data_IF_242446359928
#
_entry.id   IF_242446359928
#
_cell.length_a   1.000
_cell.length_b   1.000
_cell.length_c   1.000
_cell.angle_alpha   90.00
_cell.angle_beta   90.00
_cell.angle_gamma   90.00
#
_symmetry.space_group_name_H-M   'P 1'
#
loop_
_entity.id
_entity.type
_entity.pdbx_description
1 polymer ?
#
# COMPACT_ATOMS: atom_id res chain seq x y z
N UNK A 1 34.66 -16.04 44.67
CA UNK A 1 33.10 -16.07 45.87
C UNK A 1 32.45 -15.22 45.46
N UNK A 2 31.74 -14.97 44.83
CA UNK A 2 29.82 -15.00 45.05
C UNK A 2 29.42 -15.54 43.22
N UNK A 3 28.45 -16.41 43.33
CA UNK A 3 27.62 -16.75 42.11
C UNK A 3 26.53 -16.43 42.37
N UNK A 4 25.98 -15.87 41.39
CA UNK A 4 24.33 -15.33 40.94
C UNK A 4 23.91 -16.60 39.83
N UNK A 5 23.24 -17.22 40.46
CA UNK A 5 22.13 -17.98 40.19
C UNK A 5 20.82 -17.30 39.01
N UNK A 6 20.66 -17.56 37.81
CA UNK A 6 19.21 -17.29 37.27
C UNK A 6 19.12 -18.40 36.57
N UNK A 7 17.46 -18.90 37.25
CA UNK A 7 16.69 -20.09 36.93
C UNK A 7 16.15 -20.48 35.41
N UNK A 8 16.56 -21.51 35.44
CA UNK A 8 15.41 -21.84 34.31
C UNK A 8 14.20 -22.47 33.94
N UNK A 9 13.04 -21.50 33.83
CA UNK A 9 11.68 -22.79 33.81
C UNK A 9 11.42 -22.40 31.97
N UNK A 10 11.31 -23.19 31.55
CA UNK A 10 11.10 -24.08 29.88
C UNK A 10 9.64 -24.39 29.63
N UNK A 11 9.43 -24.71 28.59
CA UNK A 11 7.94 -25.38 28.11
C UNK A 11 6.78 -24.10 27.48
N UNK A 12 6.53 -24.61 26.60
CA UNK A 12 6.42 -25.61 25.35
C UNK A 12 6.15 -25.04 23.87
N UNK A 13 6.49 -25.89 23.31
CA UNK A 13 6.12 -25.63 22.25
C UNK A 13 4.87 -26.79 21.87
N UNK A 14 4.11 -25.60 20.87
CA UNK A 14 2.79 -26.15 19.85
C UNK A 14 2.77 -25.80 19.03
N UNK A 15 3.07 -27.26 17.97
CA UNK A 15 3.55 -26.97 16.16
C UNK A 15 2.24 -27.78 16.00
N UNK A 16 1.14 -27.01 15.46
CA UNK A 16 -0.27 -27.72 14.35
C UNK A 16 0.49 -27.81 13.37
N UNK A 17 0.70 -29.04 13.14
CA UNK A 17 0.49 -29.85 11.72
C UNK A 17 -0.49 -30.07 10.79
N UNK A 18 -1.62 -29.31 9.92
CA UNK A 18 -2.15 -29.69 9.19
C UNK A 18 -2.07 -30.17 8.03
N UNK A 19 -1.95 -31.75 8.20
CA UNK A 19 -1.42 -31.99 6.84
C UNK A 19 -3.06 -32.26 5.79
N UNK A 20 -2.85 -32.06 4.46
CA UNK A 20 -4.10 -31.95 3.61
C UNK A 20 -3.45 -32.84 2.72
N UNK A 21 -3.91 -33.89 2.69
CA UNK A 21 -3.95 -34.97 1.85
C UNK A 21 -4.79 -34.31 0.45
N UNK A 22 -4.52 -34.09 -0.19
CA UNK A 22 -5.19 -34.13 -1.92
C UNK A 22 -4.59 -35.99 -2.77
N UNK A 23 -5.80 -36.39 -3.01
CA UNK A 23 -5.94 -37.70 -3.63
C UNK A 23 -5.90 -36.96 -4.64
N UNK A 24 -5.14 -37.39 -5.83
CA UNK A 24 -5.11 -37.37 -7.25
C UNK A 24 -5.34 -38.53 -7.62
N UNK A 25 -6.90 -37.75 -8.50
CA UNK A 25 -7.41 -39.04 -8.84
C UNK A 25 -6.73 -38.92 -10.65
N UNK A 26 -6.03 -39.49 -10.99
CA UNK A 26 -5.92 -39.44 -12.90
C UNK A 26 -7.14 -39.93 -13.61
N UNK A 27 -6.67 -38.96 -15.11
CA UNK A 27 -7.65 -40.20 -15.93
C UNK A 27 -6.51 -40.13 -17.20
N UNK A 28 -6.54 -40.68 -18.07
CA UNK A 28 -5.62 -41.22 -19.09
C UNK A 28 -6.65 -40.91 -20.38
N UNK A 29 -6.41 -40.29 -21.23
CA UNK A 29 -6.53 -39.94 -22.58
C UNK A 29 -5.81 -38.98 -23.01
N UNK A 30 -5.09 -39.00 -24.06
CA UNK A 30 -4.63 -39.91 -25.28
C UNK A 30 -3.92 -39.47 -26.16
N UNK A 31 -2.71 -40.31 -26.88
CA UNK A 31 -1.86 -40.00 -27.54
C UNK A 31 -2.66 -39.49 -29.17
N UNK A 32 -2.30 -38.24 -30.01
CA UNK A 32 -2.61 -37.96 -31.13
C UNK A 32 -1.04 -37.32 -32.08
N UNK A 33 -0.54 -38.14 -32.47
CA UNK A 33 0.42 -37.72 -33.56
C UNK A 33 -0.85 -37.06 -34.45
N UNK A 34 0.00 -35.91 -34.92
CA UNK A 34 -0.82 -35.27 -36.31
C UNK A 34 -0.27 -33.75 -36.44
N UNK A 35 0.76 -33.90 -37.65
CA UNK A 35 0.87 -32.56 -38.53
C UNK A 35 1.03 -31.73 -38.60
N UNK A 36 1.84 -30.92 -39.42
CA UNK A 36 2.44 -29.92 -39.38
C UNK A 36 1.57 -29.09 -40.71
N UNK A 37 1.31 -28.13 -40.62
CA UNK A 37 1.02 -27.06 -41.46
C UNK A 37 1.85 -26.02 -42.16
N UNK A 38 2.21 -26.18 -42.87
CA UNK A 38 2.78 -24.60 -43.63
C UNK A 38 2.07 -23.89 -44.51
N UNK A 39 2.02 -22.55 -44.19
CA UNK A 39 1.18 -22.26 -44.82
C UNK A 39 1.46 -20.66 -44.58
N UNK A 40 2.20 -19.24 -45.11
CA UNK A 40 2.03 -19.05 -46.38
C UNK A 40 1.39 -17.43 -46.12
N UNK A 41 2.27 -16.14 -46.45
CA UNK A 41 1.90 -14.93 -46.39
C UNK A 41 0.76 -14.94 -47.21
N UNK A 42 0.20 -14.01 -46.19
CA UNK A 42 -0.88 -13.21 -47.31
C UNK A 42 -1.21 -12.06 -46.69
N UNK A 43 -1.16 -11.02 -47.12
CA UNK A 43 -1.66 -9.70 -47.53
C UNK A 43 -2.48 -9.52 -47.24
N UNK A 44 -3.45 -8.51 -46.31
CA UNK A 44 -4.81 -8.21 -46.37
C UNK A 44 -4.93 -6.73 -45.17
N UNK A 45 -4.83 -5.86 -46.58
CA UNK A 45 -5.26 -4.79 -46.17
C UNK A 45 -6.71 -4.76 -46.31
N UNK A 46 -6.98 -4.21 -44.46
CA UNK A 46 -8.38 -4.06 -45.01
C UNK A 46 -8.94 -2.91 -43.72
N UNK A 47 -9.69 -1.97 -45.06
CA UNK A 47 -10.09 -0.55 -44.36
C UNK A 47 -11.72 -1.02 -44.22
N UNK A 48 -12.08 -1.36 -42.87
CA UNK A 48 -13.00 -1.64 -42.14
C UNK A 48 -13.77 -0.12 -41.74
N UNK A 49 -14.74 0.53 -42.03
CA UNK A 49 -15.73 1.64 -42.07
C UNK A 49 -17.01 1.09 -40.89
N UNK A 50 -16.66 0.91 -39.78
CA UNK A 50 -17.62 0.27 -38.97
C UNK A 50 -18.58 1.61 -38.56
N UNK A 51 -19.65 2.22 -39.45
CA UNK A 51 -21.03 3.39 -38.65
C UNK A 51 -21.19 2.31 -37.85
N UNK A 52 -21.72 3.23 -36.41
CA UNK A 52 -23.47 2.90 -35.70
C UNK A 52 -23.40 2.23 -34.46
N UNK A 53 -23.09 1.88 -33.55
CA UNK A 53 -24.30 2.42 -32.42
C UNK A 53 -24.01 2.82 -31.48
N UNK A 54 -24.74 4.21 -31.26
CA UNK A 54 -24.66 5.10 -30.38
C UNK A 54 -25.72 4.45 -29.62
N UNK A 55 -25.52 3.64 -28.47
CA UNK A 55 -26.72 3.06 -27.57
C UNK A 55 -27.19 4.43 -26.48
N UNK A 56 -27.52 5.44 -26.39
CA UNK A 56 -28.05 6.46 -25.93
C UNK A 56 -28.00 5.84 -24.31
N UNK A 57 -26.91 6.39 -23.46
CA UNK A 57 -27.67 6.37 -21.95
C UNK A 57 -28.57 7.50 -21.80
N UNK A 58 -29.61 6.79 -21.28
CA UNK A 58 -30.34 8.18 -20.73
C UNK A 58 -29.76 8.42 -19.13
N UNK A 59 -29.18 9.61 -19.15
CA UNK A 59 -28.66 10.02 -17.78
C UNK A 59 -29.88 10.00 -16.69
N UNK A 60 -29.65 9.75 -15.62
CA UNK A 60 -30.22 10.45 -14.53
C UNK A 60 -30.39 11.92 -14.38
N UNK A 61 -31.19 12.22 -14.63
CA UNK A 61 -32.18 13.78 -14.66
C UNK A 61 -31.20 14.42 -13.11
N UNK A 62 -30.29 15.64 -13.34
CA UNK A 62 -30.34 16.58 -12.38
C UNK A 62 -31.59 16.88 -12.11
N UNK A 63 -31.90 16.48 -10.76
CA UNK A 63 -33.37 17.10 -9.80
C UNK A 63 -32.42 18.91 -9.41
N UNK A 64 -32.91 19.85 -10.29
CA UNK A 64 -32.77 20.65 -9.69
C UNK A 64 -33.97 21.51 -8.83
N UNK A 65 -33.59 20.96 -7.91
CA UNK A 65 -34.80 22.07 -6.92
C UNK A 65 -34.03 23.03 -6.33
N UNK A 66 -34.64 24.22 -7.29
CA UNK A 66 -35.29 25.71 -7.06
C UNK A 66 -36.19 25.50 -6.18
N UNK A 67 -35.98 25.97 -4.94
CA UNK A 67 -37.18 26.31 -4.35
C UNK A 67 -37.14 27.82 -4.58
N UNK A 68 -38.37 28.67 -5.18
CA UNK A 68 -38.84 29.66 -4.92
C UNK A 68 -39.05 30.41 -3.75
N UNK A 69 -38.51 31.58 -3.60
CA UNK A 69 -38.99 32.09 -2.09
C UNK A 69 -40.59 32.58 -1.86
N UNK A 70 -41.29 32.45 -1.17
CA UNK A 70 -42.46 32.64 -0.68
C UNK A 70 -42.14 34.38 -0.22
N UNK A 71 -42.94 35.09 -0.50
CA UNK A 71 -42.86 36.59 0.27
C UNK A 71 -43.09 37.13 1.45
N UNK A 72 -42.66 37.90 2.01
CA UNK A 72 -42.70 38.86 3.16
C UNK A 72 -43.61 39.24 3.71
N UNK A 73 -44.59 37.82 4.84
CA UNK A 73 -45.31 38.58 5.39
C UNK A 73 -45.28 39.20 6.60
N UNK A 74 -45.35 40.60 6.59
CA UNK A 74 -45.44 41.40 7.80
C UNK A 74 -46.41 40.98 8.92
N UNK A 75 -45.80 40.76 10.46
CA UNK A 75 -46.72 40.81 11.23
C UNK A 75 -46.93 42.09 11.90
N UNK A 76 -47.65 43.27 11.80
CA UNK A 76 -47.93 44.48 12.39
C UNK A 76 -48.79 44.32 13.04
N UNK A 77 -48.12 44.66 14.72
CA UNK A 77 -49.26 44.84 15.61
C UNK A 77 -49.17 43.84 16.62
N UNK A 78 -49.11 44.01 18.09
CA UNK A 78 -49.71 44.15 19.33
C UNK A 78 -49.13 43.28 20.14
N UNK A 79 -47.71 44.15 20.69
CA UNK A 79 -48.49 44.04 22.38
C UNK A 79 -47.36 44.47 23.31
N UNK A 80 -47.30 45.33 23.58
CA UNK A 80 -46.31 46.08 24.85
C UNK A 80 -46.72 45.20 26.19
N UNK A 81 -46.50 43.82 26.24
CA UNK A 81 -46.73 43.34 27.81
C UNK A 81 -45.19 42.90 27.98
N UNK A 82 -45.37 43.90 29.07
CA UNK A 82 -43.72 43.99 29.88
C UNK A 82 -44.11 42.23 30.90
N UNK A 83 -43.57 41.45 30.13
CA UNK A 83 -43.39 40.23 30.71
C UNK A 83 -42.01 40.32 31.77
N UNK A 84 -42.23 41.26 32.95
CA UNK A 84 -41.78 41.24 33.82
C UNK A 84 -41.14 40.07 34.72
N UNK A 85 -39.70 39.98 34.02
CA UNK A 85 -39.12 38.80 34.51
C UNK A 85 -39.42 38.61 35.87
N UNK A 86 -40.37 37.44 36.17
CA UNK A 86 -40.41 36.84 36.85
C UNK A 86 -39.10 36.10 37.69
N UNK A 87 -38.38 36.45 38.43
CA UNK A 87 -37.40 36.21 39.24
C UNK A 87 -38.25 35.38 40.07
N UNK A 88 -38.56 33.82 39.68
CA UNK A 88 -38.97 32.84 40.29
C UNK A 88 -38.00 32.81 41.43
N UNK A 89 -38.19 32.90 42.24
CA UNK A 89 -37.32 32.93 43.49
C UNK A 89 -37.39 31.17 43.47
N UNK A 90 -36.27 30.34 43.03
CA UNK A 90 -36.07 29.45 43.45
C UNK A 90 -36.43 28.90 45.04
N UNK A 91 -37.10 28.50 45.04
CA UNK A 91 -36.82 28.27 46.28
C UNK A 91 -35.59 26.84 47.07
N UNK A 92 -34.97 27.00 47.78
CA UNK A 92 -33.78 26.70 48.52
C UNK A 92 -33.65 24.98 47.96
N UNK A 93 -35.38 24.62 48.25
CA UNK A 93 -35.45 23.02 47.00
C UNK A 93 -35.44 22.66 46.15
N UNK A 94 -35.54 23.73 44.92
CA UNK A 94 -35.36 24.13 43.93
C UNK A 94 -34.08 23.97 43.34
N UNK A 95 -33.27 25.05 44.34
CA UNK A 95 -32.04 24.87 43.43
C UNK A 95 -31.07 23.95 44.05
N UNK A 96 -31.56 23.42 45.38
CA UNK A 96 -30.74 21.84 45.77
C UNK A 96 -31.35 20.65 44.65
N UNK A 97 -32.48 20.80 43.98
CA UNK A 97 -32.74 19.53 43.11
C UNK A 97 -31.35 19.92 42.03
N UNK A 98 -31.46 21.28 41.04
CA UNK A 98 -30.98 21.66 40.11
C UNK A 98 -29.44 21.40 40.10
N UNK A 99 -29.00 21.78 41.46
CA UNK A 99 -27.64 21.62 41.69
C UNK A 99 -27.40 19.89 41.73
N UNK A 100 -28.09 19.19 42.28
CA UNK A 100 -27.40 17.79 42.44
C UNK A 100 -28.28 17.59 40.60
N UNK A 101 -28.39 17.80 39.63
CA UNK A 101 -28.63 17.89 38.53
C UNK A 101 -26.87 17.87 37.87
N UNK A 102 -26.83 19.00 37.78
CA UNK A 102 -25.68 19.71 37.42
C UNK A 102 -24.40 18.74 38.20
N UNK A 103 -24.51 18.28 38.76
CA UNK A 103 -23.27 17.66 40.08
C UNK A 103 -23.43 16.15 39.51
N UNK A 104 -24.23 15.59 38.50
CA UNK A 104 -24.07 14.08 37.97
C UNK A 104 -23.80 14.40 36.54
N UNK A 105 -24.08 15.65 35.39
CA UNK A 105 -23.88 16.09 34.42
C UNK A 105 -22.63 16.00 34.37
N UNK A 106 -22.04 16.93 35.42
CA UNK A 106 -20.66 17.52 35.18
C UNK A 106 -19.45 15.60 35.82
N UNK A 107 -20.68 15.05 36.46
CA UNK A 107 -19.54 13.53 36.71
C UNK A 107 -19.51 13.17 35.51
N UNK A 108 -20.66 12.48 34.49
CA UNK A 108 -20.55 11.87 33.54
C UNK A 108 -19.81 12.51 32.33
N UNK A 109 -19.77 13.75 31.91
CA UNK A 109 -18.74 14.52 31.50
C UNK A 109 -17.12 13.91 31.72
N UNK A 110 -16.79 13.98 33.27
CA UNK A 110 -15.72 13.72 34.02
C UNK A 110 -15.87 12.19 33.19
N UNK A 111 -16.26 11.07 33.20
CA UNK A 111 -16.10 9.63 32.75
C UNK A 111 -16.19 9.56 31.26
N UNK A 112 -16.59 10.58 30.33
CA UNK A 112 -16.46 10.56 29.34
C UNK A 112 -15.07 11.82 28.63
N UNK A 113 -14.80 12.17 29.47
CA UNK A 113 -13.39 12.92 29.25
C UNK A 113 -12.14 11.92 29.32
N UNK A 114 -12.07 11.11 30.63
CA UNK A 114 -11.21 10.12 30.59
C UNK A 114 -11.59 8.63 30.03
N UNK A 115 -12.78 8.57 29.53
CA UNK A 115 -12.91 7.56 28.74
C UNK A 115 -11.67 7.76 27.31
N UNK A 116 -11.94 9.32 26.53
CA UNK A 116 -11.48 9.60 25.66
C UNK A 116 -9.68 9.78 25.89
N UNK A 117 -9.37 10.27 26.95
CA UNK A 117 -8.26 10.65 27.40
C UNK A 117 -7.26 9.13 27.56
N UNK A 118 -7.92 7.86 27.73
CA UNK A 118 -7.65 6.46 27.63
C UNK A 118 -7.45 6.23 26.33
N UNK A 119 -8.55 6.64 25.42
CA UNK A 119 -8.53 6.34 24.28
C UNK A 119 -7.50 6.95 23.30
N UNK A 120 -6.87 7.58 23.52
CA UNK A 120 -5.89 8.90 23.27
C UNK A 120 -4.48 8.23 23.32
N UNK A 121 -4.44 8.15 24.60
CA UNK A 121 -3.71 7.50 25.20
C UNK A 121 -2.80 6.00 24.78
N UNK A 122 -4.01 5.40 24.01
CA UNK A 122 -3.69 3.62 23.59
C UNK A 122 -3.58 4.18 22.09
N UNK A 123 -4.60 4.95 21.40
CA UNK A 123 -3.61 5.38 20.30
C UNK A 123 -2.02 5.37 19.67
N UNK A 124 -1.88 6.43 20.72
CA UNK A 124 -0.83 6.97 21.20
C UNK A 124 0.56 6.17 21.58
N UNK A 125 0.11 5.18 22.04
CA UNK A 125 0.68 3.76 22.71
C UNK A 125 0.78 2.70 21.67
N UNK A 126 -0.21 2.25 21.06
CA UNK A 126 -0.40 1.75 19.64
C UNK A 126 0.43 2.80 18.15
N UNK A 127 0.49 3.92 18.46
CA UNK A 127 1.49 4.76 17.28
C UNK A 127 2.47 5.10 17.76
N UNK A 128 3.19 4.90 19.07
CA UNK A 128 4.50 4.46 19.13
C UNK A 128 5.34 3.42 18.57
N UNK A 129 4.50 2.43 18.32
CA UNK A 129 4.52 1.09 17.70
C UNK A 129 5.07 1.18 15.92
N UNK A 130 4.02 2.53 15.43
CA UNK A 130 4.41 2.95 14.38
C UNK A 130 5.16 3.93 13.65
N UNK A 131 5.79 4.55 14.86
CA UNK A 131 6.89 5.28 14.78
C UNK A 131 8.50 4.60 14.59
N UNK A 132 8.73 3.29 14.77
CA UNK A 132 9.64 2.71 14.70
C UNK A 132 9.64 1.80 13.16
N UNK A 133 8.85 2.41 12.20
CA UNK A 133 8.88 1.60 10.90
C UNK A 133 10.07 2.36 10.11
N UNK A 134 11.25 1.65 9.57
CA UNK A 134 12.12 2.16 9.26
C UNK A 134 12.07 3.10 7.95
N UNK A 135 12.37 4.07 8.04
CA UNK A 135 12.30 5.09 6.51
C UNK A 135 12.68 4.04 5.42
N UNK A 136 12.06 4.13 4.33
CA UNK A 136 12.59 2.86 3.21
C UNK A 136 13.12 3.57 1.57
N UNK A 137 13.23 4.83 1.77
CA UNK A 137 13.56 5.94 0.99
C UNK A 137 13.74 6.97 1.30
N UNK A 138 14.54 8.30 0.70
CA UNK A 138 14.68 9.38 1.07
C UNK A 138 16.23 9.13 2.13
N UNK A 139 16.40 7.67 2.34
CA UNK A 139 17.76 7.79 3.65
C UNK A 139 18.69 8.70 2.88
N UNK A 140 19.70 9.56 3.80
CA UNK A 140 20.65 9.90 3.61
C UNK A 140 22.01 9.49 3.46
N UNK A 141 23.14 10.48 3.24
CA UNK A 141 23.85 9.50 2.76
C UNK A 141 24.67 8.96 4.77
N UNK A 142 24.67 9.45 5.36
CA UNK A 142 25.28 9.11 6.53
C UNK A 142 24.26 7.85 6.81
N UNK A 143 23.04 7.63 6.95
CA UNK A 143 22.12 6.43 6.65
C UNK A 143 22.27 5.25 5.85
N UNK A 144 22.78 5.81 4.85
CA UNK A 144 22.74 4.64 4.06
C UNK A 144 24.59 4.34 3.96
N UNK A 145 25.45 5.05 4.36
CA UNK A 145 27.02 4.92 4.88
C UNK A 145 26.76 3.30 6.28
N UNK A 146 26.10 3.86 7.07
CA UNK A 146 25.34 3.41 8.48
C UNK A 146 24.76 1.71 7.91
N UNK A 147 24.00 1.63 6.87
CA UNK A 147 23.31 0.65 6.27
C UNK A 147 24.35 -0.67 5.92
N UNK A 148 24.72 -0.12 4.96
CA UNK A 148 26.24 -0.93 4.42
C UNK A 148 27.30 -1.27 5.34
N UNK A 149 27.15 -0.76 6.49
CA UNK A 149 28.17 -1.61 7.70
C UNK A 149 27.55 -2.88 8.47
N UNK A 150 26.17 -2.64 8.44
CA UNK A 150 25.27 -4.15 8.75
C UNK A 150 25.12 -4.70 7.40
N UNK A 151 25.61 -4.52 6.27
CA UNK A 151 24.82 -5.13 4.83
C UNK A 151 23.17 -4.69 4.81
N UNK A 152 22.78 -3.92 5.72
CA UNK A 152 21.27 -3.58 5.53
C UNK A 152 21.03 -2.73 4.56
N UNK A 153 19.70 -3.31 3.37
CA UNK A 153 18.88 -2.76 2.72
C UNK A 153 17.63 -2.35 2.77
N UNK A 154 17.52 -1.23 2.59
CA UNK A 154 15.94 -0.89 2.47
C UNK A 154 15.54 -0.51 1.63
N UNK A 155 14.19 -1.10 1.21
CA UNK A 155 13.21 -0.44 -0.34
C UNK A 155 12.11 -0.80 -0.25
N UNK A 156 11.33 0.26 -1.02
CA UNK A 156 9.92 0.01 -0.98
C UNK A 156 9.31 0.10 -2.71
N UNK A 157 8.26 -1.00 -3.10
CA UNK A 157 8.06 -0.83 -4.59
C UNK A 157 6.93 -1.18 -4.85
N UNK A 158 6.16 -0.79 -6.14
CA UNK A 158 4.88 -1.11 -6.08
C UNK A 158 4.33 -2.41 -5.85
N UNK A 159 2.83 -3.19 -5.61
CA UNK A 159 2.92 -4.79 -5.24
C UNK A 159 3.00 -5.44 -6.34
N UNK A 160 3.58 -6.79 -6.15
CA UNK A 160 3.94 -7.68 -7.13
C UNK A 160 2.13 -8.62 -7.40
N UNK A 161 1.88 -8.07 -6.44
CA UNK A 161 0.20 -8.50 -7.23
C UNK A 161 -0.64 -9.06 -8.56
N UNK A 162 -1.40 -9.68 -8.97
CA UNK A 162 -1.90 -9.85 -9.95
C UNK A 162 -2.63 -8.76 -11.03
N UNK A 163 -2.80 -7.90 -10.30
CA UNK A 163 -2.87 -6.75 -11.20
C UNK A 163 -2.45 -5.78 -10.39
N UNK A 164 -2.28 -4.29 -11.76
CA UNK A 164 -1.43 -3.31 -11.09
C UNK A 164 -2.05 -2.33 -9.83
N UNK A 165 -1.71 -1.76 -8.91
CA UNK A 165 -2.13 -0.79 -8.06
C UNK A 165 -2.39 0.58 -8.67
N UNK A 166 -3.49 1.11 -8.19
CA UNK A 166 -3.89 1.92 -8.28
C UNK A 166 -4.33 3.12 -7.53
N UNK A 167 -4.77 4.16 -7.44
CA UNK A 167 -5.04 5.21 -6.08
C UNK A 167 -6.49 4.74 -6.00
N UNK A 168 -6.58 4.63 -4.36
CA UNK A 168 -7.74 4.11 -3.95
C UNK A 168 -8.86 5.67 -4.01
N UNK A 169 -10.39 5.72 -4.04
CA UNK A 169 -10.92 6.79 -4.26
C UNK A 169 -10.70 7.65 -3.46
N UNK A 170 -10.89 7.58 -1.93
CA UNK A 170 -10.47 8.15 -0.80
C UNK A 170 -9.65 8.91 -1.35
N UNK A 171 -8.14 8.32 -1.67
CA UNK A 171 -6.78 9.04 -1.83
C UNK A 171 -6.77 10.42 -2.72
N UNK A 172 -7.70 10.48 -3.92
CA UNK A 172 -8.02 11.53 -5.01
C UNK A 172 -7.84 12.94 -4.46
N UNK A 173 -9.18 12.53 -3.49
CA UNK A 173 -9.86 14.05 -3.20
C UNK A 173 -8.75 14.39 -2.07
N UNK A 174 -8.26 13.82 -1.01
CA UNK A 174 -7.06 14.05 -0.08
C UNK A 174 -5.96 14.83 -0.77
N UNK A 175 -5.82 14.02 -1.67
CA UNK A 175 -4.25 14.75 -2.68
C UNK A 175 -4.34 15.86 -3.69
N UNK A 176 -5.61 16.28 -3.61
CA UNK A 176 -6.70 17.25 -4.55
C UNK A 176 -6.09 16.51 -6.35
N UNK A 177 -5.99 15.22 -6.35
CA UNK A 177 -5.70 15.04 -7.75
C UNK A 177 -6.98 15.23 -8.72
N UNK A 178 -6.67 15.45 -9.46
CA UNK A 178 -7.42 15.96 -11.19
C UNK A 178 -7.80 14.90 -12.09
N UNK A 179 -8.99 14.31 -12.33
CA UNK A 179 -9.18 12.97 -13.61
C UNK A 179 -7.68 13.17 -14.19
N UNK A 180 -7.09 13.74 -14.75
CA UNK A 180 -6.07 13.27 -15.91
C UNK A 180 -4.99 12.89 -14.84
N UNK A 181 -4.42 14.02 -13.54
CA UNK A 181 -3.45 13.31 -13.05
C UNK A 181 -3.59 11.92 -12.43
N UNK A 182 -5.08 11.47 -12.07
CA UNK A 182 -4.89 10.25 -11.89
C UNK A 182 -4.97 9.03 -12.75
N UNK A 183 -5.73 9.59 -14.23
CA UNK A 183 -5.10 8.65 -15.33
C UNK A 183 -3.46 8.65 -15.51
N UNK A 184 -2.67 9.61 -15.30
CA UNK A 184 -0.76 9.11 -15.23
C UNK A 184 -0.55 8.65 -14.41
N UNK A 185 -1.38 8.79 -12.82
CA UNK A 185 -0.52 7.91 -11.81
C UNK A 185 -0.42 6.39 -12.15
N UNK A 186 -2.16 6.33 -12.59
CA UNK A 186 -2.76 4.55 -12.79
C UNK A 186 -1.94 4.01 -13.80
N UNK A 187 -1.72 5.16 -14.92
CA UNK A 187 -0.91 4.63 -16.17
C UNK A 187 0.59 4.44 -15.66
N UNK A 188 1.25 5.23 -14.73
CA UNK A 188 2.64 4.68 -14.25
C UNK A 188 3.12 3.18 -13.00
N UNK A 189 1.56 3.47 -12.40
CA UNK A 189 1.67 2.09 -11.74
C UNK A 189 1.33 0.81 -12.53
N UNK A 190 1.13 0.89 -13.86
CA UNK A 190 1.04 -0.17 -14.73
C UNK A 190 2.08 -0.38 -15.30
N UNK A 191 2.58 0.37 -15.87
CA UNK A 191 3.76 0.01 -16.49
C UNK A 191 5.21 -0.26 -15.68
N UNK A 192 5.18 0.34 -14.51
CA UNK A 192 5.85 -0.51 -12.98
C UNK A 192 5.63 -1.64 -12.88
N UNK A 193 4.79 -2.19 -12.67
CA UNK A 193 4.18 -3.03 -12.28
C UNK A 193 4.42 -4.23 -13.55
N UNK A 194 3.92 -3.74 -14.65
CA UNK A 194 4.13 -4.56 -15.95
C UNK A 194 5.97 -4.78 -15.54
N UNK A 195 6.71 -4.08 -15.52
CA UNK A 195 8.29 -4.37 -15.61
C UNK A 195 8.69 -5.41 -14.12
N UNK A 196 8.10 -5.08 -13.20
CA UNK A 196 8.65 -5.77 -11.92
C UNK A 196 8.24 -7.39 -12.49
N UNK A 197 6.73 -7.38 -13.02
CA UNK A 197 6.37 -8.85 -12.81
C UNK A 197 7.33 -9.46 -14.50
N UNK A 198 7.32 -8.84 -15.18
CA UNK A 198 8.45 -8.82 -16.77
C UNK A 198 9.89 -9.78 -15.74
N UNK A 199 10.25 -8.96 -14.93
CA UNK A 199 11.51 -9.13 -14.78
C UNK A 199 11.45 -10.71 -13.41
N UNK A 200 10.49 -10.56 -12.93
CA UNK A 200 10.07 -12.03 -11.93
C UNK A 200 10.05 -13.37 -12.68
N UNK A 201 9.06 -13.16 -13.79
CA UNK A 201 8.63 -14.42 -14.73
C UNK A 201 9.96 -14.62 -15.54
N UNK A 202 10.93 -13.87 -15.76
CA UNK A 202 12.19 -14.11 -16.62
C UNK A 202 13.08 -14.60 -15.76
N UNK A 203 13.38 -14.07 -14.36
CA UNK A 203 14.02 -14.92 -13.41
C UNK A 203 13.79 -16.23 -13.15
N UNK A 204 11.95 -16.53 -13.11
CA UNK A 204 11.53 -17.97 -12.73
C UNK A 204 11.98 -18.36 -13.59
N UNK A 205 11.56 -18.72 -15.33
CA UNK A 205 11.78 -19.28 -16.19
C UNK A 205 13.65 -20.08 -16.23
N UNK A 206 14.13 -18.71 -15.95
CA UNK A 206 15.33 -19.36 -16.00
C UNK A 206 16.05 -19.84 -14.39
N UNK A 207 15.48 -19.89 -13.71
CA UNK A 207 15.60 -20.99 -12.42
C UNK A 207 15.50 -22.45 -12.39
N UNK A 208 13.87 -22.49 -13.00
CA UNK A 208 13.37 -23.55 -12.80
C UNK A 208 13.09 -24.09 -14.25
N UNK A 209 13.44 -23.59 -15.19
CA UNK A 209 13.61 -24.24 -16.81
C UNK A 209 11.94 -24.53 -17.15
N UNK A 210 10.94 -23.93 -16.29
CA UNK A 210 9.77 -23.31 -16.87
C UNK A 210 9.27 -22.55 -17.25
N UNK A 211 8.74 -22.06 -18.56
CA UNK A 211 8.85 -21.21 -19.42
C UNK A 211 7.21 -20.73 -18.88
N UNK A 212 6.59 -21.82 -18.68
CA UNK A 212 5.22 -21.38 -18.83
C UNK A 212 4.74 -21.90 -17.29
N UNK A 213 4.75 -20.94 -16.26
CA UNK A 213 4.65 -21.37 -14.81
C UNK A 213 3.36 -21.32 -14.48
N UNK A 214 2.35 -21.68 -15.55
CA UNK A 214 0.88 -21.83 -15.12
C UNK A 214 -0.06 -20.93 -14.55
N UNK A 215 -0.78 -21.00 -13.16
CA UNK A 215 -1.51 -20.07 -13.08
C UNK A 215 -0.98 -19.26 -11.30
N UNK A 216 0.22 -19.34 -11.64
CA UNK A 216 1.28 -18.74 -10.43
C UNK A 216 1.14 -17.40 -10.41
N UNK A 217 0.61 -16.43 -9.45
CA UNK A 217 0.74 -15.46 -9.38
C UNK A 217 2.42 -14.72 -9.45
N UNK A 218 2.72 -13.24 -9.89
CA UNK A 218 4.03 -13.00 -9.61
C UNK A 218 4.57 -13.25 -8.24
N UNK A 219 3.97 -12.73 -7.22
CA UNK A 219 4.09 -13.05 -6.16
C UNK A 219 4.45 -14.36 -5.73
N UNK A 220 4.19 -15.15 -5.77
CA UNK A 220 4.56 -16.37 -5.19
C UNK A 220 5.83 -17.07 -6.48
N UNK A 221 5.88 -16.57 -7.81
CA UNK A 221 7.26 -16.69 -8.33
C UNK A 221 8.32 -16.52 -7.49
N UNK A 222 7.91 -15.13 -7.08
CA UNK A 222 8.65 -14.41 -6.44
C UNK A 222 9.33 -15.05 -4.69
N UNK A 223 8.35 -15.47 -4.02
CA UNK A 223 9.24 -16.90 -3.31
C UNK A 223 9.29 -17.88 -3.56
N UNK A 224 9.21 -18.51 -4.29
CA UNK A 224 10.19 -19.43 -4.95
C UNK A 224 11.08 -19.22 -5.28
N UNK A 225 11.54 -18.29 -6.22
CA UNK A 225 12.53 -17.40 -6.04
C UNK A 225 13.70 -17.39 -5.28
N UNK A 226 12.99 -16.69 -4.32
CA UNK A 226 13.49 -16.26 -2.66
C UNK A 226 14.23 -17.68 -2.36
N UNK A 227 13.51 -18.65 -2.50
CA UNK A 227 13.66 -19.99 -1.63
C UNK A 227 14.51 -20.89 -1.83
N UNK A 228 14.55 -20.80 -3.38
CA UNK A 228 15.75 -21.66 -4.02
C UNK A 228 17.12 -21.18 -4.79
N UNK A 229 16.98 -19.61 -4.39
CA UNK A 229 18.01 -18.79 -4.05
C UNK A 229 19.21 -19.58 -3.14
N UNK A 230 20.36 -19.77 -3.77
CA UNK A 230 21.68 -19.90 -2.29
C UNK A 230 21.52 -18.97 -1.78
N UNK A 231 21.29 -19.24 0.03
CA UNK A 231 21.97 -18.03 0.75
C UNK A 231 22.83 -17.21 0.38
N UNK A 232 24.33 -17.55 0.16
CA UNK A 232 24.95 -16.98 -0.26
C UNK A 232 25.56 -16.16 -0.87
N UNK A 233 24.49 -16.76 -2.13
CA UNK A 233 24.33 -15.85 -3.30
C UNK A 233 23.59 -14.61 -3.00
N UNK A 234 22.33 -14.58 -2.20
CA UNK A 234 22.00 -13.55 -1.41
C UNK A 234 22.41 -12.45 -0.56
N UNK A 235 23.29 -13.59 -0.05
CA UNK A 235 24.34 -12.69 1.02
C UNK A 235 24.91 -11.58 0.15
N UNK A 236 25.69 -12.23 -0.62
CA UNK A 236 26.50 -11.51 -1.54
C UNK A 236 25.75 -10.52 -2.69
N UNK A 237 25.06 -10.82 -2.84
CA UNK A 237 23.60 -9.75 -3.17
C UNK A 237 23.54 -8.38 -2.87
N UNK A 238 22.67 -8.95 -1.29
CA UNK A 238 22.21 -7.70 -0.29
C UNK A 238 23.71 -6.98 0.15
N UNK A 239 25.12 -7.55 -0.05
CA UNK A 239 25.98 -6.72 0.33
C UNK A 239 26.31 -5.38 -0.47
N UNK A 240 26.36 -6.42 -1.94
CA UNK A 240 26.56 -5.44 -2.82
C UNK A 240 25.90 -4.46 -3.20
N UNK A 241 24.40 -4.58 -3.17
CA UNK A 241 23.42 -3.33 -3.09
C UNK A 241 23.23 -2.44 -2.34
N UNK A 242 23.97 -2.90 -1.17
CA UNK A 242 24.08 -1.61 0.40
C UNK A 242 24.87 -1.25 0.03
N UNK A 243 26.27 -1.63 -0.20
CA UNK A 243 27.46 -0.94 -0.84
C UNK A 243 27.40 0.30 -1.56
N UNK A 244 26.77 -0.20 -2.81
CA UNK A 244 26.47 0.72 -3.56
C UNK A 244 25.70 2.20 -3.57
N UNK A 245 24.36 1.64 -3.34
CA UNK A 245 23.56 2.47 -2.40
C UNK A 245 24.27 3.66 -1.76
N UNK A 246 24.96 3.53 -0.66
CA UNK A 246 25.84 4.09 -0.24
C UNK A 246 27.03 4.87 -1.16
N UNK A 247 27.26 4.55 -2.36
CA UNK A 247 28.52 5.19 -2.95
C UNK A 247 29.70 4.80 -2.57
N UNK A 248 29.90 3.43 -2.02
CA UNK A 248 31.01 2.84 -1.20
C UNK A 248 31.46 1.87 -2.78
N UNK A 249 30.46 1.28 -3.82
CA UNK A 249 31.16 0.64 -4.73
C UNK A 249 30.34 0.93 -5.83
N UNK A 250 30.99 1.38 -7.40
CA UNK A 250 29.88 1.96 -8.51
C UNK A 250 29.53 0.15 -8.88
N UNK A 251 28.39 0.92 -9.36
CA UNK A 251 27.28 -0.58 -10.32
C UNK A 251 28.04 -0.90 -11.03
N UNK A 252 27.80 -2.34 -11.74
CA UNK A 252 28.42 -3.13 -13.19
C UNK A 252 27.79 -2.11 -14.16
N UNK A 253 28.56 -2.06 -14.40
CA UNK A 253 28.73 -1.20 -16.14
C UNK A 253 27.72 -1.75 -16.82
N UNK A 254 27.84 -3.15 -16.97
CA UNK A 254 26.92 -4.24 -17.79
C UNK A 254 25.89 -5.11 -16.70
N UNK A 255 24.87 -4.78 -16.68
CA UNK A 255 23.68 -5.65 -16.10
C UNK A 255 23.56 -6.75 -16.67
N UNK A 256 23.43 -7.45 -18.22
CA UNK A 256 23.22 -8.30 -18.92
C UNK A 256 23.97 -9.29 -18.48
N UNK A 257 25.43 -8.71 -18.17
CA UNK A 257 26.48 -10.16 -17.51
C UNK A 257 25.98 -10.95 -16.14
N UNK A 258 25.29 -10.49 -15.16
CA UNK A 258 25.10 -10.59 -14.00
C UNK A 258 23.87 -11.60 -13.59
N UNK A 259 24.01 -13.03 -12.86
CA UNK A 259 23.32 -13.41 -12.67
C UNK A 259 21.73 -12.80 -12.39
N UNK A 260 20.94 -13.79 -13.10
CA UNK A 260 19.08 -13.61 -12.97
C UNK A 260 18.73 -13.25 -11.42
N UNK A 261 19.52 -14.19 -10.29
CA UNK A 261 18.64 -13.71 -9.57
C UNK A 261 19.40 -12.05 -8.92
N UNK A 262 20.41 -11.73 -9.45
CA UNK A 262 21.24 -10.42 -8.50
C UNK A 262 20.33 -9.01 -9.81
N UNK A 263 20.08 -9.58 -10.98
CA UNK A 263 19.28 -8.80 -12.05
C UNK A 263 18.16 -8.44 -11.58
N UNK A 264 17.25 -9.42 -10.80
CA UNK A 264 16.03 -8.93 -10.22
C UNK A 264 15.84 -8.35 -9.05
N UNK A 265 17.12 -8.64 -8.13
CA UNK A 265 17.22 -7.65 -7.32
C UNK A 265 17.22 -6.62 -7.72
N UNK A 266 18.25 -6.11 -8.06
CA UNK A 266 18.34 -4.49 -8.94
C UNK A 266 17.41 -3.52 -8.88
N UNK A 267 16.48 -4.48 -9.96
CA UNK A 267 15.41 -3.97 -10.47
C UNK A 267 14.27 -3.54 -9.08
N UNK A 268 14.39 -4.91 -8.43
CA UNK A 268 13.01 -4.17 -7.73
C UNK A 268 13.65 -3.30 -6.36
N UNK A 269 15.06 -3.49 -6.19
CA UNK A 269 15.37 -2.39 -4.72
C UNK A 269 15.46 -0.80 -5.59
N UNK A 270 15.39 -0.76 -6.59
CA UNK A 270 15.27 0.51 -7.23
C UNK A 270 14.42 1.21 -8.00
N UNK A 271 13.09 0.02 -8.27
CA UNK A 271 11.85 0.50 -8.88
C UNK A 271 11.05 1.57 -7.69
N UNK A 272 11.05 1.50 -6.95
CA UNK A 272 10.44 2.80 -6.07
C UNK A 272 10.86 4.19 -6.59
N UNK A 273 12.10 4.16 -7.00
CA UNK A 273 12.97 5.44 -7.11
C UNK A 273 12.29 5.84 -8.69
N UNK A 274 12.50 4.76 -9.86
CA UNK A 274 12.67 4.96 -10.73
C UNK A 274 11.18 5.18 -11.02
N UNK A 275 9.63 5.06 -9.96
CA UNK A 275 8.35 5.21 -10.55
C UNK A 275 8.28 6.71 -9.58
N UNK A 276 8.68 6.82 -8.70
CA UNK A 276 9.13 8.51 -8.46
C UNK A 276 9.45 9.33 -9.19
N UNK A 277 10.54 9.05 -9.96
CA UNK A 277 11.38 9.25 -10.63
C UNK A 277 10.17 10.19 -11.57
N UNK A 278 9.67 8.67 -12.79
CA UNK A 278 8.63 8.67 -13.88
C UNK A 278 7.53 9.45 -13.41
N UNK A 279 7.13 9.38 -12.43
CA UNK A 279 5.36 10.36 -11.96
C UNK A 279 6.12 12.03 -11.55
N UNK A 280 7.29 12.30 -11.20
CA UNK A 280 8.08 13.53 -11.11
C UNK A 280 8.62 14.38 -12.51
N UNK A 281 8.38 13.90 -13.64
CA UNK A 281 8.63 13.99 -15.26
C UNK A 281 7.45 14.30 -15.66
N UNK A 282 6.38 13.55 -15.11
CA UNK A 282 4.72 13.76 -15.31
C UNK A 282 4.19 15.07 -14.84
N UNK A 283 4.59 14.34 -13.44
CA UNK A 283 3.13 15.74 -12.61
C UNK A 283 3.72 16.42 -11.68
N UNK A 284 5.44 16.86 -11.66
CA UNK A 284 6.04 17.79 -11.32
C UNK A 284 6.84 16.65 -9.50
N UNK A 285 8.37 17.27 -9.61
CA UNK A 285 8.53 16.32 -8.08
C UNK A 285 7.94 16.09 -6.82
N UNK A 286 6.92 17.51 -6.35
CA UNK A 286 6.72 17.47 -5.23
C UNK A 286 5.47 16.84 -5.20
N UNK A 287 5.04 16.78 -6.47
CA UNK A 287 3.36 15.73 -5.98
C UNK A 287 4.08 14.37 -6.09
N UNK A 288 4.88 14.07 -6.80
CA UNK A 288 5.41 12.66 -6.95
C UNK A 288 5.88 12.51 -5.69
N UNK A 289 6.38 12.84 -5.05
CA UNK A 289 7.59 13.11 -3.44
C UNK A 289 6.17 12.98 -2.38
N UNK A 290 4.83 13.82 -2.07
CA UNK A 290 3.53 13.48 -2.03
C UNK A 290 3.21 12.19 -1.72
N UNK A 291 2.88 11.69 -3.30
CA UNK A 291 2.46 10.43 -3.45
C UNK A 291 3.22 9.45 -3.09
N UNK A 292 4.38 9.61 -2.41
CA UNK A 292 5.66 8.54 -2.04
C UNK A 292 5.49 8.45 -0.21
N UNK A 293 5.13 9.47 -0.21
CA UNK A 293 4.80 9.75 1.12
C UNK A 293 3.52 9.45 1.80
N UNK A 294 2.33 9.61 1.14
CA UNK A 294 0.78 9.00 1.64
C UNK A 294 0.94 7.89 2.57
N UNK A 295 2.03 6.89 2.21
CA UNK A 295 1.61 5.65 2.83
C UNK A 295 3.04 5.53 3.63
N UNK A 296 4.16 6.65 3.01
CA UNK A 296 5.70 6.39 3.66
C UNK A 296 6.57 5.60 2.69
N UNK A 297 5.96 5.48 1.73
CA UNK A 297 6.68 4.74 0.21
C UNK A 297 5.76 3.85 0.02
N UNK A 298 6.26 3.33 -1.33
CA UNK A 298 5.16 2.49 -1.92
C UNK A 298 4.64 1.13 -1.27
N UNK A 299 3.49 0.43 -1.45
CA UNK A 299 2.69 -0.18 -0.83
C UNK A 299 3.44 -1.69 -0.76
N UNK A 300 4.47 -1.91 -1.21
CA UNK A 300 5.35 -3.25 -0.73
C UNK A 300 6.66 -2.72 0.00
N UNK A 301 7.25 -3.09 1.34
CA UNK A 301 8.08 -2.08 2.04
C UNK A 301 8.88 -3.44 2.56
N UNK A 302 10.24 -3.61 2.52
CA UNK A 302 11.33 -4.35 2.54
C UNK A 302 12.65 -3.94 3.13
N UNK A 303 12.91 -4.98 3.91
CA UNK A 303 14.20 -4.75 5.20
C UNK A 303 14.96 -6.42 4.72
N UNK A 304 16.03 -6.02 4.59
CA UNK A 304 16.73 -7.33 4.67
C UNK A 304 18.19 -6.66 5.42
N UNK A 305 18.75 -7.69 6.16
CA UNK A 305 20.30 -7.45 6.78
C UNK A 305 20.82 -8.98 6.33
N UNK A 306 20.06 -9.52 5.09
CA UNK A 306 20.66 -10.46 4.65
C UNK A 306 22.20 -10.81 4.71
N UNK A 307 22.97 -9.59 4.07
CA UNK A 307 24.01 -9.53 3.64
C UNK A 307 25.67 -9.43 4.32
N UNK A 308 25.29 -9.70 5.60
CA UNK A 308 26.43 -9.71 6.78
C UNK A 308 26.38 -10.75 7.18
N UNK A 309 27.29 -11.81 7.27
CA UNK A 309 27.49 -12.88 8.44
C UNK A 309 27.39 -13.28 9.63
#
# INVERSE_FOLDING_TARGET
MRPWMTGLLGAAVGAVLTAVLFTATGDEVGAAEGASPTRDERAGTGTGTGTGDTRGWDGPSAGTRAAAGDPATAPSGGDEGADETRLDVLTPAALKREHLVVLRENHVLHEQVAALQAQVAALQEGGAAAEDRPETYDLNPGQLAKMAQSCELRWDMPSLTELPPSIPAGDISSLGLRDNEVAIVNEQFALSHARLVEVVRATYAQLTGDDTPGSMSPEAMYAEISDKSAKEELQRIFRQLSHERAGLLQPPADLSALPPVEQMYRVLTTEGDALEQSLAEQLGADLAAELRNLHNGWNSKFRSTHGCP
#
